data_IF_852272514338
#
_entry.id   IF_852272514338
#
_cell.length_a   1.000
_cell.length_b   1.000
_cell.length_c   1.000
_cell.angle_alpha   90.00
_cell.angle_beta   90.00
_cell.angle_gamma   90.00
#
_symmetry.space_group_name_H-M   'P 1'
#
loop_
_entity.id
_entity.type
_entity.pdbx_description
1 polymer ?
#
# COMPACT_ATOMS: atom_id res chain seq x y z
N UNK A 1 -16.12 -21.99 25.78
CA UNK A 1 -15.61 -22.95 24.99
C UNK A 1 -16.78 -23.32 23.72
N UNK A 2 -18.22 -23.38 24.04
CA UNK A 2 -18.82 -23.47 22.82
C UNK A 2 -19.69 -22.45 22.03
N UNK A 3 -19.31 -21.59 22.25
CA UNK A 3 -19.24 -20.53 21.17
C UNK A 3 -18.49 -20.50 20.46
N UNK A 4 -17.03 -20.86 20.82
CA UNK A 4 -15.50 -20.79 19.89
C UNK A 4 -16.06 -22.35 19.26
N UNK A 5 -16.28 -23.35 19.42
CA UNK A 5 -16.67 -24.33 18.73
C UNK A 5 -17.68 -23.84 17.33
N UNK A 6 -18.89 -23.71 17.78
CA UNK A 6 -19.63 -22.81 16.97
C UNK A 6 -19.20 -21.76 15.34
N UNK A 7 -18.56 -21.09 16.02
CA UNK A 7 -17.94 -20.14 15.48
C UNK A 7 -17.05 -20.96 14.27
N UNK A 8 -16.32 -21.60 14.73
CA UNK A 8 -15.05 -22.31 14.02
C UNK A 8 -15.71 -23.67 12.98
N UNK A 9 -16.91 -24.18 13.46
CA UNK A 9 -17.97 -24.76 12.64
C UNK A 9 -18.60 -23.91 11.42
N UNK A 10 -19.01 -22.73 12.02
CA UNK A 10 -19.94 -21.61 10.78
C UNK A 10 -18.85 -21.44 9.83
N UNK A 11 -17.46 -20.96 10.19
CA UNK A 11 -16.66 -20.39 9.38
C UNK A 11 -15.83 -21.40 8.23
N UNK A 12 -15.92 -22.93 8.66
CA UNK A 12 -15.47 -23.65 7.52
C UNK A 12 -16.52 -24.20 6.72
N UNK A 13 -17.64 -24.34 7.12
CA UNK A 13 -19.03 -24.24 6.19
C UNK A 13 -18.81 -23.03 5.46
N UNK A 14 -18.79 -21.93 5.41
CA UNK A 14 -18.54 -21.02 4.39
C UNK A 14 -17.48 -20.97 3.78
N UNK A 15 -16.37 -22.00 3.89
CA UNK A 15 -14.98 -21.87 3.24
C UNK A 15 -13.90 -21.09 3.73
N UNK A 16 -14.05 -20.52 5.17
CA UNK A 16 -12.96 -19.89 6.00
C UNK A 16 -11.88 -20.49 6.43
N UNK A 17 -10.92 -20.59 7.65
CA UNK A 17 -10.25 -20.64 7.55
C UNK A 17 -10.19 -19.74 9.29
N UNK A 18 -10.96 -20.44 9.98
CA UNK A 18 -10.77 -20.05 11.53
C UNK A 18 -9.41 -19.58 11.95
N UNK A 19 -9.44 -18.78 12.42
CA UNK A 19 -8.21 -18.21 13.24
C UNK A 19 -8.30 -17.86 14.42
N UNK A 20 -7.27 -18.50 15.89
CA UNK A 20 -7.54 -18.00 16.90
C UNK A 20 -7.20 -16.78 17.57
N UNK A 21 -7.37 -15.66 18.01
CA UNK A 21 -6.60 -14.46 18.16
C UNK A 21 -6.99 -14.35 19.78
N UNK A 22 -6.03 -14.28 20.92
CA UNK A 22 -6.13 -13.64 21.53
C UNK A 22 -6.85 -11.81 21.87
N UNK A 23 -7.29 -11.76 22.79
CA UNK A 23 -8.73 -10.68 22.99
C UNK A 23 -7.53 -9.74 22.17
N UNK A 24 -6.20 -9.44 23.17
CA UNK A 24 -5.46 -8.01 22.88
C UNK A 24 -4.80 -7.97 21.77
N UNK A 25 -4.91 -8.94 20.58
CA UNK A 25 -4.54 -9.29 19.49
C UNK A 25 -5.24 -8.44 18.24
N UNK A 26 -6.98 -8.62 18.99
CA UNK A 26 -8.01 -8.13 18.04
C UNK A 26 -7.79 -6.52 17.24
N UNK A 27 -7.09 -5.90 18.12
CA UNK A 27 -7.14 -3.96 17.16
C UNK A 27 -5.51 -4.09 16.27
N UNK A 28 -4.87 -4.84 16.72
CA UNK A 28 -3.84 -5.13 15.42
C UNK A 28 -3.85 -6.12 14.14
N UNK A 29 -4.92 -6.94 14.62
CA UNK A 29 -5.62 -7.93 13.41
C UNK A 29 -6.77 -6.65 11.91
N UNK A 30 -7.33 -6.13 13.20
CA UNK A 30 -8.61 -5.21 12.60
C UNK A 30 -7.65 -4.01 11.86
N UNK A 31 -6.82 -3.37 12.48
CA UNK A 31 -5.56 -2.33 11.60
C UNK A 31 -5.13 -3.09 10.55
N UNK A 32 -4.28 -4.49 10.41
CA UNK A 32 -4.19 -4.90 9.56
C UNK A 32 -5.21 -5.06 8.37
N UNK A 33 -6.70 -5.52 8.23
CA UNK A 33 -7.66 -5.77 7.39
C UNK A 33 -7.57 -4.31 6.76
N UNK A 34 -7.72 -2.96 7.61
CA UNK A 34 -7.60 -1.43 7.43
C UNK A 34 -7.31 -1.15 5.85
N UNK A 35 -5.40 -1.63 6.79
CA UNK A 35 -4.23 -1.43 5.54
C UNK A 35 -4.42 -1.92 4.19
N UNK A 36 -5.07 -3.05 3.82
CA UNK A 36 -5.53 -4.18 2.60
C UNK A 36 -7.08 -3.95 2.24
N UNK A 37 -7.57 -3.16 3.06
CA UNK A 37 -9.09 -2.71 2.28
C UNK A 37 -9.21 -1.37 2.37
N UNK A 38 -9.57 -0.47 3.49
CA UNK A 38 -10.15 0.61 3.78
C UNK A 38 -8.96 1.49 3.03
N UNK A 39 -7.58 1.48 3.26
CA UNK A 39 -6.76 2.35 2.71
C UNK A 39 -6.09 2.04 1.09
N UNK A 40 -6.49 0.94 0.78
CA UNK A 40 -6.06 0.47 -0.19
C UNK A 40 -7.14 1.30 -1.45
N UNK A 41 -8.53 1.58 -1.34
CA UNK A 41 -9.44 2.60 -1.61
C UNK A 41 -9.02 3.86 -2.12
N UNK A 42 -8.72 4.34 -0.54
CA UNK A 42 -7.93 5.58 -0.80
C UNK A 42 -7.02 5.76 -1.15
N UNK A 43 -6.13 5.12 -1.43
CA UNK A 43 -4.72 5.42 -2.32
C UNK A 43 -5.08 4.97 -3.89
N UNK A 44 -6.18 4.20 -3.91
CA UNK A 44 -6.90 3.78 -5.38
C UNK A 44 -7.50 5.48 -5.81
N UNK A 45 -8.44 5.55 -4.95
CA UNK A 45 -8.86 7.01 -5.14
C UNK A 45 -8.02 8.17 -5.07
N UNK A 46 -7.03 8.67 -4.27
CA UNK A 46 -5.69 9.55 -4.51
C UNK A 46 -5.17 9.72 -5.68
N UNK A 47 -5.16 8.50 -6.34
CA UNK A 47 -4.76 7.98 -7.80
C UNK A 47 -5.27 8.47 -8.95
N UNK A 48 -6.62 8.06 -8.62
CA UNK A 48 -7.62 8.83 -9.68
C UNK A 48 -7.85 10.32 -9.52
N UNK A 49 -7.60 11.12 -8.46
CA UNK A 49 -8.00 12.72 -8.11
C UNK A 49 -6.86 13.09 -8.73
N UNK A 50 -5.60 12.35 -8.83
CA UNK A 50 -4.17 12.88 -9.35
C UNK A 50 -4.29 12.77 -11.02
N UNK A 51 -4.87 11.62 -11.49
CA UNK A 51 -4.80 11.95 -12.94
C UNK A 51 -6.23 12.62 -13.72
N UNK A 52 -7.29 12.55 -12.64
CA UNK A 52 -8.53 14.04 -13.32
C UNK A 52 -8.14 15.04 -13.18
N UNK A 53 -6.98 15.57 -12.24
CA UNK A 53 -6.63 17.23 -12.58
C UNK A 53 -5.63 17.07 -12.93
N UNK A 54 -4.99 16.14 -13.51
CA UNK A 54 -4.06 16.44 -15.38
C UNK A 54 -5.18 16.08 -16.64
N UNK A 55 -6.25 15.94 -16.24
CA UNK A 55 -7.52 16.49 -17.56
C UNK A 55 -7.89 15.07 -18.08
N UNK A 56 -7.41 13.90 -17.52
CA UNK A 56 -8.41 12.83 -17.43
C UNK A 56 -9.93 12.79 -17.02
N UNK A 57 -10.79 11.95 -17.58
CA UNK A 57 -12.25 11.94 -17.45
C UNK A 57 -11.91 11.15 -15.96
N UNK A 58 -12.41 10.79 -15.08
CA UNK A 58 -12.45 10.02 -13.72
C UNK A 58 -13.02 8.58 -14.52
N UNK A 59 -13.74 8.19 -15.25
CA UNK A 59 -13.66 7.01 -16.09
C UNK A 59 -12.31 6.60 -16.46
N UNK A 60 -11.41 7.51 -17.36
CA UNK A 60 -10.65 7.33 -17.96
C UNK A 60 -9.60 6.68 -17.03
N UNK A 61 -9.41 7.43 -15.80
CA UNK A 61 -8.26 7.86 -14.60
C UNK A 61 -8.51 6.11 -14.20
N UNK A 62 -9.46 5.85 -13.69
CA UNK A 62 -9.88 4.35 -13.25
C UNK A 62 -9.55 3.16 -14.10
N UNK A 63 -10.02 3.39 -15.59
CA UNK A 63 -9.71 2.56 -16.67
C UNK A 63 -8.04 2.21 -16.42
N UNK A 64 -7.41 3.31 -16.42
CA UNK A 64 -5.87 3.44 -16.65
C UNK A 64 -5.51 2.62 -15.29
N UNK A 65 -5.98 2.85 -14.17
CA UNK A 65 -4.78 2.61 -12.75
C UNK A 65 -5.69 0.76 -12.48
N UNK A 66 -6.93 0.37 -12.43
CA UNK A 66 -7.23 -0.88 -12.52
C UNK A 66 -6.60 -2.19 -12.91
N UNK A 67 -6.13 -1.97 -14.41
CA UNK A 67 -4.99 -3.24 -14.76
C UNK A 67 -3.38 -3.16 -13.74
N UNK A 68 -3.25 -2.03 -13.87
CA UNK A 68 -1.71 -1.77 -12.76
C UNK A 68 -2.13 -2.33 -11.34
N UNK A 69 -3.48 -2.10 -10.93
CA UNK A 69 -3.43 -2.88 -9.23
C UNK A 69 -3.88 -4.16 -9.76
N UNK A 70 -4.79 -4.92 -10.71
CA UNK A 70 -4.67 -6.09 -10.79
C UNK A 70 -3.17 -6.93 -10.95
N UNK A 71 -2.68 -6.66 -11.79
CA UNK A 71 -1.63 -6.79 -12.14
C UNK A 71 -0.68 -6.83 -10.77
N UNK A 72 -0.34 -5.76 -9.99
CA UNK A 72 0.80 -5.66 -9.08
C UNK A 72 -0.22 -7.42 -7.97
N UNK A 73 -1.39 -7.37 -7.85
CA UNK A 73 -1.85 -7.95 -6.71
C UNK A 73 -1.98 -9.39 -7.54
N UNK A 74 -1.87 -9.75 -8.73
CA UNK A 74 -1.40 -11.40 -9.25
C UNK A 74 0.03 -11.70 -9.14
N UNK A 75 0.47 -10.81 -9.47
CA UNK A 75 2.40 -10.61 -9.14
C UNK A 75 2.82 -10.83 -7.54
N UNK A 76 2.44 -10.42 -6.78
CA UNK A 76 2.35 -10.56 -5.44
C UNK A 76 1.82 -11.95 -4.93
N UNK A 77 0.84 -12.06 -5.99
CA UNK A 77 0.39 -13.99 -5.23
C UNK A 77 1.48 -14.87 -5.92
N UNK A 78 2.11 -14.52 -7.06
CA UNK A 78 2.85 -15.26 -7.42
C UNK A 78 4.47 -15.77 -7.28
N UNK A 79 5.03 -14.26 -6.82
CA UNK A 79 5.84 -14.40 -6.96
C UNK A 79 6.54 -13.72 -5.68
N UNK A 80 5.61 -13.48 -4.46
CA UNK A 80 5.55 -13.12 -3.21
C UNK A 80 5.93 -11.27 -3.35
N UNK A 81 6.24 -10.38 -2.02
CA UNK A 81 6.00 -9.05 -2.00
C UNK A 81 7.50 -8.67 -2.42
N UNK A 82 8.76 -9.10 -2.35
CA UNK A 82 10.07 -8.40 -2.86
C UNK A 82 10.38 -8.96 -4.47
N UNK A 83 9.88 -9.82 -4.62
CA UNK A 83 10.06 -9.82 -6.08
C UNK A 83 9.13 -8.87 -6.94
N UNK A 84 7.67 -8.66 -6.65
CA UNK A 84 7.05 -7.59 -7.65
C UNK A 84 6.95 -6.46 -7.29
N UNK A 85 7.84 -6.09 -6.17
CA UNK A 85 8.02 -4.62 -5.61
C UNK A 85 9.22 -3.66 -6.83
N UNK A 86 8.60 -3.29 -7.28
CA UNK A 86 9.18 -2.25 -8.65
C UNK A 86 8.77 -0.70 -8.35
N UNK A 87 9.29 0.42 -9.37
CA UNK A 87 9.32 1.33 -9.00
C UNK A 87 10.54 2.33 -8.44
N UNK A 88 10.84 3.49 -8.20
CA UNK A 88 11.86 4.26 -8.43
C UNK A 88 12.81 3.81 -6.98
N UNK A 89 12.14 3.59 -5.77
CA UNK A 89 12.77 3.11 -4.85
C UNK A 89 13.12 1.87 -4.84
N UNK A 90 12.56 1.05 -5.20
CA UNK A 90 13.69 -0.33 -5.76
C UNK A 90 14.65 -0.05 -6.79
N UNK A 91 14.87 0.73 -7.53
CA UNK A 91 15.92 0.78 -8.43
C UNK A 91 16.55 1.73 -7.83
N UNK A 92 16.30 2.25 -6.86
CA UNK A 92 17.33 3.08 -6.54
C UNK A 92 17.14 5.02 -7.00
N UNK A 93 16.27 4.94 -8.00
CA UNK A 93 16.19 6.11 -8.16
C UNK A 93 15.14 7.56 -7.39
N UNK A 94 16.42 7.90 -6.83
CA UNK A 94 15.54 8.66 -5.74
C UNK A 94 15.65 10.06 -6.43
N UNK A 95 15.97 10.11 -7.81
CA UNK A 95 15.96 11.70 -8.12
C UNK A 95 14.34 11.41 -8.40
N UNK A 96 14.21 10.75 -9.01
CA UNK A 96 12.82 10.46 -9.39
C UNK A 96 11.66 10.20 -8.08
N UNK A 97 12.15 9.81 -7.11
CA UNK A 97 11.36 10.24 -5.63
C UNK A 97 10.97 12.02 -5.34
N UNK A 98 12.26 12.48 -5.70
CA UNK A 98 12.19 13.91 -5.54
C UNK A 98 11.57 14.41 -6.44
N UNK A 99 11.35 14.25 -7.45
CA UNK A 99 10.43 14.56 -8.37
C UNK A 99 9.06 14.51 -8.29
N UNK A 100 8.39 13.63 -7.54
CA UNK A 100 7.64 13.15 -7.20
C UNK A 100 7.01 14.27 -5.96
N UNK A 101 7.89 14.12 -5.10
CA UNK A 101 7.27 14.71 -4.00
C UNK A 101 6.96 16.22 -4.30
N UNK A 102 8.22 16.74 -5.31
CA UNK A 102 8.00 18.70 -5.71
C UNK A 102 6.42 18.52 -6.48
N UNK A 103 5.91 17.81 -7.13
CA UNK A 103 4.54 17.81 -7.81
C UNK A 103 3.80 17.76 -6.90
N UNK A 104 4.01 16.39 -6.07
CA UNK A 104 2.72 16.78 -4.85
C UNK A 104 2.93 17.94 -4.07
N UNK A 105 3.66 18.47 -4.09
CA UNK A 105 3.33 20.05 -2.84
C UNK A 105 2.36 20.69 -3.71
N UNK A 106 2.10 20.83 -4.51
CA UNK A 106 0.52 21.36 -5.21
C UNK A 106 -0.43 20.64 -4.79
N UNK A 107 -0.72 19.78 -4.43
CA UNK A 107 -1.58 18.94 -3.68
C UNK A 107 -2.11 19.34 -2.08
N UNK A 108 -3.19 18.49 -1.61
CA UNK A 108 -3.40 18.48 -0.32
C UNK A 108 -2.10 18.07 0.44
N UNK A 109 -1.99 18.36 1.61
CA UNK A 109 -0.52 18.03 2.63
C UNK A 109 -0.57 16.32 2.70
N UNK A 110 -1.82 15.69 3.08
CA UNK A 110 -2.18 14.45 3.08
C UNK A 110 -1.45 13.44 2.20
N UNK A 111 -1.39 14.09 0.81
CA UNK A 111 -0.81 13.23 -0.59
C UNK A 111 0.41 13.33 -0.20
N UNK A 112 1.08 14.15 -0.01
CA UNK A 112 2.69 14.07 0.51
C UNK A 112 2.73 13.32 1.09
N UNK A 113 2.24 13.53 2.47
CA UNK A 113 2.39 12.60 3.94
C UNK A 113 2.50 11.25 3.78
N UNK A 114 0.95 10.93 2.83
CA UNK A 114 0.96 9.73 2.63
C UNK A 114 2.06 8.78 1.69
N UNK A 115 2.45 9.31 0.22
CA UNK A 115 3.87 9.41 -0.31
C UNK A 115 4.65 9.12 0.14
N UNK A 116 5.16 9.97 1.37
CA UNK A 116 6.83 9.66 2.27
C UNK A 116 6.37 8.68 3.19
N UNK A 117 5.47 8.53 4.07
CA UNK A 117 5.12 7.80 4.68
C UNK A 117 5.44 6.05 4.26
N UNK A 118 4.19 6.03 3.09
CA UNK A 118 4.45 4.54 1.86
C UNK A 118 5.65 4.21 1.49
N UNK A 119 6.63 5.32 1.23
CA UNK A 119 7.88 5.31 0.72
C UNK A 119 8.84 4.46 1.68
N UNK A 120 8.71 5.16 2.95
CA UNK A 120 9.45 4.73 4.21
C UNK A 120 9.14 3.04 4.07
N UNK A 121 7.72 2.84 4.71
CA UNK A 121 7.25 1.43 4.76
C UNK A 121 7.63 0.60 4.15
N UNK A 122 7.71 0.84 2.69
CA UNK A 122 8.25 0.12 1.00
C UNK A 122 9.34 0.00 1.76
N UNK A 123 10.58 1.16 1.37
CA UNK A 123 11.86 0.65 2.56
C UNK A 123 11.89 -0.56 3.20
N UNK A 124 11.45 0.12 4.18
CA UNK A 124 11.62 -1.26 5.91
C UNK A 124 11.37 -2.72 5.48
N UNK A 125 9.99 -2.64 4.51
CA UNK A 125 9.74 -3.84 4.35
C UNK A 125 9.45 -4.77 3.02
N UNK A 126 10.03 -4.23 2.01
CA UNK A 126 10.09 -4.84 0.60
C UNK A 126 11.35 -4.93 0.87
N UNK A 127 12.48 -3.93 0.91
CA UNK A 127 14.43 -3.58 0.24
C UNK A 127 14.97 -4.51 0.52
N UNK A 128 15.92 -5.20 -0.26
CA UNK A 128 16.99 -6.21 0.15
C UNK A 128 17.88 -5.50 1.56
N UNK A 129 18.31 -3.93 0.84
CA UNK A 129 18.90 -3.68 2.27
C UNK A 129 18.12 -2.15 2.94
N UNK A 130 17.50 -2.39 3.66
CA UNK A 130 16.44 -1.78 4.46
C UNK A 130 16.78 -0.54 4.77
N UNK A 131 18.11 -0.87 5.79
CA UNK A 131 18.65 0.32 6.58
C UNK A 131 19.39 1.45 5.71
N UNK A 132 20.12 1.00 4.29
CA UNK A 132 20.83 1.74 3.03
C UNK A 132 19.76 2.61 2.42
N UNK A 133 18.56 1.73 2.21
CA UNK A 133 17.88 2.23 1.34
C UNK A 133 16.65 3.52 1.64
N UNK A 134 16.74 3.73 3.42
CA UNK A 134 15.82 4.47 4.24
C UNK A 134 16.95 5.50 4.17
N UNK A 135 18.09 5.66 4.28
CA UNK A 135 19.03 6.60 4.90
C UNK A 135 19.14 7.70 3.79
N UNK A 136 19.04 6.39 2.39
CA UNK A 136 18.67 7.14 1.30
C UNK A 136 17.59 8.01 0.63
N UNK A 137 16.55 7.37 1.28
CA UNK A 137 15.34 7.58 0.64
C UNK A 137 14.95 9.70 1.80
N UNK A 138 15.17 8.90 3.14
CA UNK A 138 14.94 10.44 3.96
C UNK A 138 16.19 11.64 3.57
N UNK A 139 17.02 11.51 3.03
CA UNK A 139 18.01 12.53 2.53
C UNK A 139 17.02 12.86 1.13
N UNK A 140 16.13 12.32 0.70
CA UNK A 140 15.29 13.14 -0.31
C UNK A 140 14.03 13.84 0.26
N UNK A 141 13.73 12.79 1.01
CA UNK A 141 12.01 13.46 1.77
C UNK A 141 12.10 14.53 2.68
N UNK A 142 13.57 14.95 3.25
CA UNK A 142 13.61 16.00 4.69
C UNK A 142 14.20 16.89 3.14
N UNK A 143 14.43 17.25 2.36
CA UNK A 143 15.18 18.12 2.06
C UNK A 143 13.62 18.67 0.96
N UNK A 144 13.64 20.04 1.76
CA UNK A 144 12.19 21.38 1.56
C UNK A 144 13.00 22.52 1.06
#
# INVERSE_FOLDING_TARGET
>A
RRAQAAARKIARALGGVPIALRPSAKPAYHAAGAFVSGYLLALVETGIQILTRLGFSRRRARMALLPLIHQTLSNFERFGARATWTGPISRGDYATVSRHMRSLAAWPREFEQAYAALARISARVLAVRPKQTLQQLNRVLSKR
#
